data_IF_074902674825
#
_entry.id   IF_074902674825
#
_cell.length_a   1.000
_cell.length_b   1.000
_cell.length_c   1.000
_cell.angle_alpha   90.00
_cell.angle_beta   90.00
_cell.angle_gamma   90.00
#
_symmetry.space_group_name_H-M   'P 1'
#
loop_
_entity.id
_entity.type
_entity.pdbx_description
1 polymer ?
#
# COMPACT_ATOMS: atom_id res chain seq x y z
N UNK A 1 -18.69 3.05 26.56
CA UNK A 1 -17.56 3.74 26.61
C UNK A 1 -16.21 2.91 26.43
N UNK A 2 -15.91 1.62 26.84
CA UNK A 2 -14.69 0.83 26.43
C UNK A 2 -14.46 0.47 24.83
N UNK A 3 -15.11 0.32 24.44
CA UNK A 3 -15.20 0.70 22.80
C UNK A 3 -14.57 1.84 21.91
N UNK A 4 -14.75 2.69 22.49
CA UNK A 4 -14.33 3.78 21.96
C UNK A 4 -13.13 4.51 22.62
N UNK A 5 -12.95 4.69 23.73
CA UNK A 5 -11.87 4.40 24.15
C UNK A 5 -10.41 3.25 23.98
N UNK A 6 -10.72 2.16 23.38
CA UNK A 6 -9.83 1.48 22.81
C UNK A 6 -9.80 2.13 21.29
N UNK A 7 -10.45 2.48 20.46
CA UNK A 7 -10.44 2.71 19.00
C UNK A 7 -9.89 4.41 19.16
N UNK A 8 -9.92 5.35 20.20
CA UNK A 8 -8.80 6.63 20.50
C UNK A 8 -7.53 6.07 20.54
N UNK A 9 -7.18 4.87 21.67
CA UNK A 9 -5.77 4.54 21.54
C UNK A 9 -5.32 4.11 20.58
N UNK A 10 -6.15 3.25 19.42
CA UNK A 10 -5.49 2.73 18.60
C UNK A 10 -5.49 4.24 17.34
N UNK A 11 -6.05 5.03 16.75
CA UNK A 11 -5.84 5.99 16.54
C UNK A 11 -4.41 7.22 16.92
N UNK A 12 -4.95 7.02 18.61
CA UNK A 12 -3.81 7.55 18.48
C UNK A 12 -2.44 7.48 18.87
N UNK A 13 -2.47 6.00 18.57
CA UNK A 13 -1.12 5.42 18.83
C UNK A 13 -0.56 5.53 17.17
N UNK A 14 -1.39 4.79 16.38
CA UNK A 14 -1.44 5.33 14.61
C UNK A 14 -0.66 6.33 14.26
N UNK A 15 -1.39 7.55 15.04
CA UNK A 15 -1.20 8.82 14.62
C UNK A 15 0.77 9.27 15.44
N UNK A 16 1.28 8.89 16.64
CA UNK A 16 2.37 8.92 16.71
C UNK A 16 3.09 8.21 15.91
N UNK A 17 2.64 7.22 15.15
CA UNK A 17 4.15 6.31 14.35
C UNK A 17 3.84 7.44 12.86
N UNK A 18 3.08 8.55 12.86
CA UNK A 18 3.34 9.35 11.45
C UNK A 18 4.28 10.42 11.94
N UNK A 19 5.05 10.80 13.02
CA UNK A 19 5.98 11.66 13.20
C UNK A 19 7.57 10.95 12.64
N UNK A 20 7.72 11.91 11.90
CA UNK A 20 9.26 11.85 11.00
C UNK A 20 10.10 11.71 12.44
N UNK A 21 11.21 11.16 12.70
CA UNK A 21 12.06 11.08 13.34
C UNK A 21 13.18 11.77 12.29
N UNK A 22 13.50 12.78 12.88
CA UNK A 22 15.17 13.55 13.08
C UNK A 22 15.08 14.14 11.28
N UNK A 23 15.22 14.98 11.08
CA UNK A 23 15.66 15.96 9.91
C UNK A 23 17.22 16.09 9.93
N UNK A 24 17.88 15.80 9.16
CA UNK A 24 19.64 15.91 9.36
C UNK A 24 19.93 16.99 7.80
N UNK A 25 19.87 17.86 7.96
CA UNK A 25 20.42 18.87 6.91
C UNK A 25 21.61 18.45 5.96
N UNK A 26 22.55 17.49 6.23
CA UNK A 26 23.80 17.35 4.85
C UNK A 26 24.13 15.83 5.09
N UNK A 27 23.16 14.94 5.20
CA UNK A 27 23.41 13.32 4.93
C UNK A 27 22.75 12.86 3.81
N UNK A 28 23.28 11.65 3.32
CA UNK A 28 22.60 11.17 2.51
C UNK A 28 22.39 9.99 2.77
N UNK A 29 21.14 9.98 2.51
CA UNK A 29 20.07 8.88 2.69
C UNK A 29 20.70 7.24 2.27
N UNK A 30 21.12 6.23 2.78
CA UNK A 30 21.25 4.94 2.45
C UNK A 30 20.76 3.46 3.58
N UNK A 31 20.39 2.49 2.89
CA UNK A 31 19.81 1.34 2.92
C UNK A 31 21.10 0.62 4.64
N UNK A 32 20.75 0.57 5.50
CA UNK A 32 21.46 -0.06 6.69
C UNK A 32 21.07 -1.67 6.43
N UNK A 33 20.57 -2.23 5.99
CA UNK A 33 20.26 -4.00 5.61
C UNK A 33 19.77 -3.93 4.24
N UNK A 34 18.61 -3.84 3.73
CA UNK A 34 18.14 -4.66 2.66
C UNK A 34 16.73 -2.86 1.93
N UNK A 35 17.51 -2.66 0.92
CA UNK A 35 16.77 -2.21 -0.10
C UNK A 35 14.98 -2.23 0.10
N UNK A 36 13.87 -1.70 -0.09
CA UNK A 36 12.39 -2.18 -0.53
C UNK A 36 12.83 -2.51 -1.63
N UNK A 37 13.14 -2.18 -2.31
CA UNK A 37 13.25 -3.29 -3.62
C UNK A 37 13.65 -4.66 -4.10
N UNK A 38 14.67 -5.07 -2.91
CA UNK A 38 14.49 -6.33 -2.69
C UNK A 38 13.33 -7.39 -1.79
N UNK A 39 12.55 -6.71 -1.37
CA UNK A 39 11.42 -7.16 -0.37
C UNK A 39 10.59 -6.98 -1.39
N UNK A 40 9.72 -5.69 -2.31
CA UNK A 40 8.87 -5.87 -3.44
C UNK A 40 8.56 -7.24 -3.65
N UNK A 41 9.15 -7.76 -4.81
CA UNK A 41 8.53 -9.23 -5.11
C UNK A 41 8.08 -10.04 -4.55
N UNK A 42 8.34 -9.98 -3.32
CA UNK A 42 7.70 -11.05 -2.05
C UNK A 42 6.64 -10.23 -1.45
N UNK A 43 6.32 -8.57 -1.51
CA UNK A 43 5.40 -7.76 -0.70
C UNK A 43 4.09 -8.01 -1.98
N UNK A 44 4.79 -7.87 -3.19
CA UNK A 44 3.39 -7.81 -4.31
C UNK A 44 2.75 -9.57 -4.52
N UNK A 45 3.78 -10.78 -4.24
CA UNK A 45 3.05 -11.98 -4.69
C UNK A 45 2.01 -12.14 -3.01
N UNK A 46 2.69 -11.93 -1.75
CA UNK A 46 1.60 -11.59 -0.73
C UNK A 46 0.51 -10.82 -0.87
N UNK A 47 0.47 -9.54 -1.25
CA UNK A 47 -0.83 -8.90 -1.54
C UNK A 47 -1.68 -9.56 -2.70
N UNK A 48 -1.40 -9.95 -3.43
CA UNK A 48 -2.16 -10.70 -4.83
C UNK A 48 -2.62 -11.37 -4.02
N UNK A 49 -2.02 -12.57 -3.24
CA UNK A 49 -2.42 -13.84 -2.76
C UNK A 49 -3.61 -13.24 -1.97
N UNK A 50 -3.65 -12.52 -0.52
CA UNK A 50 -4.53 -12.03 0.15
C UNK A 50 -5.35 -11.75 -0.22
N UNK A 51 -5.50 -10.79 -1.13
CA UNK A 51 -6.39 -9.64 -1.53
C UNK A 51 -7.14 -10.96 -2.82
N UNK A 52 -6.81 -11.62 -3.21
CA UNK A 52 -7.21 -12.34 -4.31
C UNK A 52 -8.37 -13.55 -3.34
N UNK A 53 -7.80 -14.24 -2.48
CA UNK A 53 -8.48 -15.04 -1.29
C UNK A 53 -9.90 -14.10 -1.19
N UNK A 54 -9.69 -12.57 -0.16
CA UNK A 54 -10.46 -12.06 0.35
C UNK A 54 -11.18 -11.63 -0.17
N UNK A 55 -11.40 -11.40 -2.10
CA UNK A 55 -12.35 -11.44 -2.81
C UNK A 55 -13.42 -12.54 -3.20
N UNK A 56 -12.50 -13.67 -3.27
CA UNK A 56 -13.37 -15.26 -3.84
C UNK A 56 -14.21 -15.30 -2.53
N UNK A 57 -13.21 -15.70 -1.34
CA UNK A 57 -14.09 -15.62 -0.14
C UNK A 57 -14.81 -15.57 0.94
N UNK A 58 -14.80 -13.73 1.31
CA UNK A 58 -15.26 -13.08 1.89
C UNK A 58 -16.23 -12.08 0.53
N UNK A 59 -15.51 -11.46 -0.78
CA UNK A 59 -16.28 -11.07 -1.65
C UNK A 59 -17.35 -11.90 -2.36
N UNK A 60 -17.36 -13.21 -2.18
CA UNK A 60 -18.18 -14.30 -2.41
C UNK A 60 -18.36 -13.83 -3.89
N UNK A 61 -17.05 -13.86 -4.59
CA UNK A 61 -16.82 -13.83 -6.11
C UNK A 61 -16.84 -15.19 -7.18
N UNK A 62 -17.11 -15.80 -7.81
CA UNK A 62 -17.28 -17.00 -8.17
C UNK A 62 -15.98 -17.22 -9.33
N UNK A 63 -15.96 -16.44 -10.02
CA UNK A 63 -14.62 -16.76 -10.59
C UNK A 63 -13.08 -16.21 -10.18
N UNK A 64 -12.53 -17.11 -9.76
CA UNK A 64 -11.32 -17.04 -9.23
C UNK A 64 -10.20 -16.15 -9.74
N UNK A 65 -10.25 -16.59 -11.35
CA UNK A 65 -9.26 -16.68 -12.46
C UNK A 65 -9.09 -14.60 -12.90
N UNK A 66 -10.72 -14.60 -12.83
CA UNK A 66 -10.65 -13.36 -13.27
C UNK A 66 -10.51 -12.16 -11.99
N UNK A 67 -10.83 -12.35 -10.89
CA UNK A 67 -10.70 -12.12 -9.81
C UNK A 67 -9.08 -11.78 -9.51
N UNK A 68 -8.01 -13.00 -9.63
CA UNK A 68 -7.08 -12.95 -9.68
C UNK A 68 -6.29 -11.78 -10.67
N UNK A 69 -6.78 -11.76 -11.94
CA UNK A 69 -6.50 -11.05 -13.17
C UNK A 69 -6.89 -9.34 -12.48
N UNK A 70 -7.88 -9.03 -12.15
CA UNK A 70 -8.66 -7.54 -11.90
C UNK A 70 -7.95 -7.40 -10.58
N UNK A 71 -7.56 -8.21 -9.73
CA UNK A 71 -7.22 -7.73 -8.32
C UNK A 71 -5.17 -7.68 -8.78
N UNK A 72 -5.29 -8.12 -9.59
CA UNK A 72 -3.26 -7.73 -10.16
C UNK A 72 -3.39 -6.82 -10.72
N UNK A 73 -4.69 -6.19 -12.17
CA UNK A 73 -4.03 -5.14 -12.49
C UNK A 73 -4.41 -3.82 -11.80
N UNK A 74 -5.69 -3.54 -10.82
CA UNK A 74 -5.43 -2.99 -10.00
C UNK A 74 -4.18 -2.28 -8.90
N UNK A 75 -4.07 -3.55 -8.37
CA UNK A 75 -3.13 -3.46 -7.56
C UNK A 75 -1.37 -2.61 -8.34
N UNK A 76 -1.25 -3.30 -9.54
CA UNK A 76 -0.34 -2.17 -10.71
C UNK A 76 -0.73 -0.87 -11.08
N UNK A 77 -2.02 -1.05 -11.02
CA UNK A 77 -2.40 0.80 -11.04
C UNK A 77 -2.11 1.37 -9.73
N UNK A 78 -2.32 1.13 -8.45
CA UNK A 78 -2.51 1.28 -7.48
C UNK A 78 -0.77 1.86 -7.11
N UNK A 79 0.18 0.69 -7.37
CA UNK A 79 1.08 1.17 -7.10
C UNK A 79 2.22 2.27 -8.01
N UNK A 80 1.64 2.07 -9.42
CA UNK A 80 1.80 3.17 -10.52
C UNK A 80 1.52 4.84 -10.55
N UNK A 81 0.26 5.17 -9.24
CA UNK A 81 -0.62 5.94 -8.68
C UNK A 81 0.51 7.07 -8.62
N UNK A 82 0.98 7.01 -7.29
CA UNK A 82 2.25 8.38 -6.91
C UNK A 82 3.06 8.44 -7.55
N UNK A 83 3.91 7.14 -8.46
CA UNK A 83 4.80 7.96 -9.45
C UNK A 83 4.21 8.61 -11.00
N UNK A 84 3.43 8.56 -10.98
CA UNK A 84 2.62 9.07 -11.97
C UNK A 84 2.06 10.44 -11.43
N UNK A 85 1.55 10.59 -10.56
CA UNK A 85 1.25 11.93 -9.59
C UNK A 85 2.56 12.86 -9.13
N UNK A 86 3.58 12.15 -9.01
CA UNK A 86 4.77 12.80 -8.81
C UNK A 86 5.40 13.67 -10.20
N UNK A 87 5.44 12.53 -11.28
CA UNK A 87 5.87 12.96 -12.45
C UNK A 87 5.33 14.04 -12.89
N UNK A 88 3.31 13.91 -12.59
CA UNK A 88 2.81 15.16 -13.31
C UNK A 88 2.94 16.61 -12.60
N UNK A 89 3.32 16.67 -11.21
CA UNK A 89 3.80 17.53 -10.58
C UNK A 89 5.31 17.94 -10.78
N UNK A 90 6.16 17.24 -11.62
CA UNK A 90 7.68 17.55 -11.66
C UNK A 90 8.35 17.59 -9.82
N UNK A 91 7.83 16.86 -9.49
CA UNK A 91 8.70 16.75 -8.44
C UNK A 91 9.95 15.80 -8.22
N UNK A 92 10.88 16.36 -8.30
CA UNK A 92 12.35 15.67 -8.66
C UNK A 92 12.22 14.55 -7.28
N UNK A 93 12.88 13.28 -7.01
CA UNK A 93 13.39 11.98 -6.34
C UNK A 93 14.71 12.80 -5.82
N UNK A 94 15.75 12.85 -6.42
CA UNK A 94 17.15 13.20 -5.94
C UNK A 94 18.24 14.38 -7.42
N UNK A 95 17.17 15.47 -7.13
CA UNK A 95 18.06 16.73 -8.29
C UNK A 95 17.43 15.89 -9.95
N UNK A 96 16.79 14.86 -10.53
CA UNK A 96 16.33 14.66 -11.70
C UNK A 96 15.14 13.64 -11.60
N UNK A 97 14.71 13.11 -12.53
CA UNK A 97 13.14 12.14 -12.64
C UNK A 97 13.52 10.82 -12.76
N UNK A 98 14.96 10.54 -11.69
CA UNK A 98 14.76 8.66 -12.01
C UNK A 98 13.90 8.27 -10.89
N UNK A 99 13.46 7.30 -11.42
CA UNK A 99 11.97 6.41 -11.18
C UNK A 99 12.72 5.67 -9.96
N UNK A 100 13.82 4.82 -10.43
CA UNK A 100 14.58 4.22 -9.89
C UNK A 100 15.38 4.75 -8.00
N UNK A 101 15.40 6.27 -8.00
CA UNK A 101 16.22 6.67 -6.99
C UNK A 101 14.96 7.03 -5.86
N UNK A 102 13.82 7.21 -6.27
CA UNK A 102 12.70 6.70 -5.59
C UNK A 102 12.73 5.51 -4.65
N UNK A 103 13.56 4.50 -4.66
CA UNK A 103 14.04 3.51 -3.93
C UNK A 103 15.35 3.58 -2.97
N UNK A 104 16.59 4.18 -3.58
CA UNK A 104 17.66 4.57 -3.51
C UNK A 104 17.77 6.01 -2.19
N UNK A 105 17.17 7.28 -2.80
CA UNK A 105 17.62 8.14 -2.35
C UNK A 105 17.10 8.91 -1.52
N UNK A 106 15.98 8.08 -0.27
CA UNK A 106 15.01 8.67 0.42
C UNK A 106 14.17 7.80 0.94
N UNK A 107 13.77 8.02 2.15
CA UNK A 107 12.89 7.07 2.53
C UNK A 107 11.38 7.32 1.75
N UNK A 108 11.44 7.76 0.49
CA UNK A 108 10.35 8.02 -0.21
C UNK A 108 9.12 7.35 -0.89
N UNK A 109 10.02 5.63 -0.77
CA UNK A 109 9.43 4.29 -1.09
C UNK A 109 8.42 3.60 0.38
N UNK A 110 8.54 3.79 1.31
CA UNK A 110 8.35 3.60 2.59
C UNK A 110 6.75 3.77 2.09
N UNK A 111 6.18 2.77 2.29
CA UNK A 111 4.60 2.94 2.38
C UNK A 111 4.09 3.41 3.62
N UNK A 112 3.92 4.92 3.28
CA UNK A 112 2.66 5.94 4.26
C UNK A 112 1.76 5.43 4.06
N UNK A 113 0.71 6.30 5.24
CA UNK A 113 -0.43 6.63 5.32
C UNK A 113 -1.56 6.83 3.81
N UNK A 114 -0.73 7.92 3.25
CA UNK A 114 -0.80 8.59 2.23
C UNK A 114 -0.49 7.52 0.72
N UNK A 115 0.11 6.53 0.49
CA UNK A 115 0.25 5.41 0.23
C UNK A 115 -1.49 4.41 0.08
N UNK A 116 -1.78 4.56 1.57
CA UNK A 116 -3.44 3.76 1.40
C UNK A 116 -4.14 4.47 1.16
N UNK A 117 -4.32 5.58 1.13
CA UNK A 117 -5.25 6.57 1.00
C UNK A 117 -5.20 6.60 -0.93
N UNK A 118 -4.84 6.49 -1.55
CA UNK A 118 -4.14 6.78 -2.72
C UNK A 118 -4.51 5.28 -3.39
N UNK A 119 -4.31 4.28 -3.05
CA UNK A 119 -4.64 2.61 -3.12
C UNK A 119 -5.87 2.20 -2.94
N UNK A 120 -6.86 2.82 -1.75
CA UNK A 120 -8.04 3.03 -1.81
C UNK A 120 -8.73 3.82 -2.88
N UNK A 121 -8.72 4.85 -3.05
CA UNK A 121 -8.90 5.46 -4.28
C UNK A 121 -8.78 4.85 -5.86
N UNK A 122 -7.78 3.96 -5.89
CA UNK A 122 -7.42 3.42 -7.20
C UNK A 122 -8.33 2.01 -7.52
N UNK A 123 -7.97 1.09 -6.22
CA UNK A 123 -8.40 -0.14 -6.61
C UNK A 123 -9.81 -0.51 -6.02
N UNK A 124 -10.63 0.24 -5.44
CA UNK A 124 -11.71 0.32 -5.59
C UNK A 124 -12.47 -0.09 -6.36
N UNK A 125 -12.82 1.43 -7.08
CA UNK A 125 -13.65 1.46 -8.01
C UNK A 125 -12.84 0.46 -9.28
N UNK A 126 -11.96 0.03 -9.52
CA UNK A 126 -11.17 -1.19 -10.45
C UNK A 126 -11.85 -2.14 -9.72
N UNK A 127 -11.32 -3.03 -8.87
CA UNK A 127 -12.39 -4.14 -7.88
C UNK A 127 -13.74 -4.32 -8.23
N UNK A 128 -13.97 -3.32 -7.66
CA UNK A 128 -15.41 -3.24 -7.56
C UNK A 128 -16.12 -3.27 -8.93
N UNK A 129 -15.95 -2.50 -9.72
CA UNK A 129 -16.64 -1.89 -11.16
C UNK A 129 -16.61 -3.48 -12.18
N UNK A 130 -15.22 -4.23 -12.14
CA UNK A 130 -14.87 -5.07 -12.84
C UNK A 130 -15.66 -6.16 -11.97
N UNK A 131 -15.54 -6.99 -11.01
CA UNK A 131 -16.34 -7.55 -10.17
C UNK A 131 -17.94 -7.84 -9.39
N UNK A 132 -18.05 -6.83 -9.78
CA UNK A 132 -19.99 -6.63 -9.25
C UNK A 132 -20.69 -7.55 -10.34
N UNK A 133 -20.50 -8.08 -10.56
CA UNK A 133 -21.13 -8.82 -12.31
C UNK A 133 -20.92 -10.19 -11.61
N UNK A 134 -19.80 -10.75 -10.80
CA UNK A 134 -19.73 -11.82 -10.21
C UNK A 134 -19.95 -11.98 -9.11
N UNK A 135 -20.56 -11.66 -8.17
CA UNK A 135 -20.75 -11.41 -6.40
C UNK A 135 -22.26 -11.28 -6.69
N UNK A 136 -22.28 -12.33 -5.86
CA UNK A 136 -24.20 -12.60 -5.40
C UNK A 136 -24.63 -11.29 -3.74
N UNK A 137 -23.24 -10.97 -3.32
CA UNK A 137 -23.22 -10.03 -2.15
C UNK A 137 -22.54 -8.80 -2.31
N UNK A 138 -22.81 -7.59 -3.18
CA UNK A 138 -22.04 -6.69 -3.26
C UNK A 138 -21.88 -5.84 -1.86
N UNK A 139 -22.61 -5.43 -1.03
CA UNK A 139 -21.68 -5.02 0.73
C UNK A 139 -20.52 -5.60 0.65
N UNK A 140 -20.70 -6.73 0.67
CA UNK A 140 -19.71 -7.84 0.73
C UNK A 140 -18.19 -7.96 0.11
N UNK A 141 -18.70 -7.63 -0.83
CA UNK A 141 -17.17 -7.24 -2.22
C UNK A 141 -17.04 -5.85 -1.83
N UNK A 142 -17.42 -4.74 -1.52
CA UNK A 142 -16.79 -3.64 -0.98
C UNK A 142 -15.67 -3.85 0.61
N UNK A 143 -16.73 -4.39 1.52
CA UNK A 143 -16.10 -4.76 2.18
C UNK A 143 -14.53 -5.53 2.30
N UNK A 144 -14.72 -6.68 1.82
CA UNK A 144 -13.65 -7.33 1.15
C UNK A 144 -12.50 -6.54 0.82
N UNK A 145 -12.30 -5.32 -0.31
CA UNK A 145 -11.35 -4.71 -1.22
C UNK A 145 -10.62 -4.04 0.34
N UNK A 146 -11.83 -3.46 0.80
CA UNK A 146 -11.35 -1.92 1.76
C UNK A 146 -10.65 -2.65 2.87
N UNK A 147 -11.48 -3.71 3.28
CA UNK A 147 -10.25 -4.47 4.19
C UNK A 147 -8.98 -5.40 4.08
N UNK A 148 -9.12 -5.69 3.27
CA UNK A 148 -8.06 -6.62 2.50
C UNK A 148 -6.87 -5.47 2.43
N UNK A 149 -7.08 -4.60 1.30
CA UNK A 149 -6.16 -3.58 1.11
C UNK A 149 -5.54 -2.87 2.40
N UNK A 150 -6.66 -2.20 3.61
CA UNK A 150 -5.65 -1.57 4.58
C UNK A 150 -4.90 -2.90 5.19
N UNK A 151 -5.10 -4.09 5.49
CA UNK A 151 -4.95 -5.45 6.52
C UNK A 151 -3.23 -5.67 5.55
N UNK A 152 -3.44 -5.48 4.02
CA UNK A 152 -2.13 -5.82 3.01
C UNK A 152 -1.54 -4.62 3.23
N UNK A 153 -1.69 -2.93 3.17
CA UNK A 153 -0.76 -2.28 3.24
C UNK A 153 -0.58 -2.40 4.79
N UNK A 154 -0.30 -2.46 5.74
CA UNK A 154 -0.65 -2.34 7.31
C UNK A 154 0.53 -3.56 7.30
N UNK A 155 0.16 -4.70 6.52
CA UNK A 155 1.25 -5.48 6.83
C UNK A 155 2.72 -5.65 5.95
N UNK A 156 2.51 -4.85 4.81
CA UNK A 156 3.86 -4.23 4.31
C UNK A 156 4.56 -3.44 4.64
N UNK A 157 3.33 -2.12 5.33
CA UNK A 157 4.35 -1.29 6.20
C UNK A 157 4.82 -2.00 7.07
N UNK A 158 4.40 -2.66 8.20
CA UNK A 158 5.26 -3.64 9.08
C UNK A 158 6.79 -4.30 8.90
N UNK A 159 6.57 -5.15 8.12
CA UNK A 159 7.70 -6.08 7.55
C UNK A 159 8.46 -4.94 6.56
N UNK A 160 8.39 -4.39 5.88
CA UNK A 160 9.48 -2.90 5.64
C UNK A 160 10.15 -1.95 6.26
N UNK A 161 9.51 -1.93 7.63
CA UNK A 161 9.73 -1.36 8.54
C UNK A 161 11.09 -1.87 9.99
N UNK A 162 10.73 -3.37 9.52
CA UNK A 162 11.49 -4.41 10.12
C UNK A 162 12.52 -4.55 9.53
N UNK A 163 12.48 -4.96 7.86
CA UNK A 163 13.49 -5.54 7.08
C UNK A 163 14.21 -4.47 6.35
N UNK A 164 13.86 -3.71 5.91
CA UNK A 164 14.21 -2.11 5.61
C UNK A 164 14.84 -0.79 6.26
N UNK A 165 16.11 -0.98 7.20
CA UNK A 165 16.63 -0.08 7.87
C UNK A 165 17.26 1.19 7.28
N UNK A 166 16.84 2.27 7.13
CA UNK A 166 17.60 3.22 6.38
C UNK A 166 18.00 4.31 7.53
N UNK A 167 19.06 4.92 7.51
CA UNK A 167 19.66 6.10 8.26
C UNK A 167 20.20 7.03 7.74
N UNK A 168 20.28 8.41 7.32
CA UNK A 168 20.70 9.73 6.97
C UNK A 168 22.43 9.63 7.35
#
# INVERSE_FOLDING_TARGET
MKRNVVIISIISFLFFLMFPTVSNANSSWHWVTASPLKVLPFAILFTLIIETAAIVMIGKVADIKKSFIVVGLANLFSFLAPYIFRAYRFIPTSGGFDLLAAFNKGPYYIVLTGFLVLTLIVELPIVYLMLKKETNKKPSLAIAILASNIITTLLVAVCERQICIGRW
#
